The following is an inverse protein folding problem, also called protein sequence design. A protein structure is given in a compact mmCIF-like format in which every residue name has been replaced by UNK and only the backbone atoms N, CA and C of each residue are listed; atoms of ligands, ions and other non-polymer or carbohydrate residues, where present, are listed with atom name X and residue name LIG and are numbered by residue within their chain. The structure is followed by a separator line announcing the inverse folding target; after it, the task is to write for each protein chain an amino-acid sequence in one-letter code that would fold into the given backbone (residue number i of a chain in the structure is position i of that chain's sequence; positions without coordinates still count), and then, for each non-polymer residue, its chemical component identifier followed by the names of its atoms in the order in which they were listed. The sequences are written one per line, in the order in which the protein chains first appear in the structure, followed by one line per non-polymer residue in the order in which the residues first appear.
data_IF_466969332482
#
_entry.id   IF_466969332482
#
_cell.length_a   1.000
_cell.length_b   1.000
_cell.length_c   1.000
_cell.angle_alpha   90.00
_cell.angle_beta   90.00
_cell.angle_gamma   90.00
#
_symmetry.space_group_name_H-M   'P 1'
#
loop_
_entity.id
_entity.type
_entity.pdbx_description
1 polymer ?
#
# COMPACT_ATOMS: atom_id res chain seq x y z
N UNK A 1 -26.84 1.54 -2.05
CA UNK A 1 -26.52 1.55 -0.73
C UNK A 1 -24.84 2.02 -1.06
N UNK A 2 -24.79 3.03 -1.02
CA UNK A 2 -22.97 3.14 -0.81
C UNK A 2 -22.62 3.20 0.86
N UNK A 3 -21.64 1.96 0.96
CA UNK A 3 -21.09 2.21 2.21
C UNK A 3 -20.20 3.50 2.57
N UNK A 4 -20.38 4.82 2.88
CA UNK A 4 -19.04 5.55 3.32
C UNK A 4 -18.36 4.88 4.17
N UNK A 5 -17.37 3.97 4.59
CA UNK A 5 -16.62 3.67 5.62
C UNK A 5 -15.73 5.15 5.77
N UNK A 6 -16.14 6.09 6.09
CA UNK A 6 -14.80 7.20 6.69
C UNK A 6 -14.84 6.66 8.18
N UNK A 7 -13.77 5.91 8.57
CA UNK A 7 -13.12 5.82 9.89
C UNK A 7 -12.33 7.19 10.26
N UNK A 8 -12.94 8.27 10.45
CA UNK A 8 -11.58 9.07 11.43
C UNK A 8 -11.35 8.52 12.70
N UNK A 9 -10.08 8.35 12.84
CA UNK A 9 -9.26 8.00 13.99
C UNK A 9 -9.45 8.94 14.67
N UNK A 10 -9.86 9.01 16.20
CA UNK A 10 -10.47 9.86 16.76
C UNK A 10 -8.36 10.47 17.25
N UNK A 11 -8.36 11.71 17.67
CA UNK A 11 -7.08 12.61 18.15
C UNK A 11 -6.42 11.45 18.99
N UNK A 12 -5.39 11.00 19.04
CA UNK A 12 -4.98 10.07 19.84
C UNK A 12 -4.52 8.46 19.84
N UNK A 13 -5.47 7.83 18.73
CA UNK A 13 -5.98 6.49 18.45
C UNK A 13 -4.88 6.25 17.77
N UNK A 14 -3.91 4.94 17.97
CA UNK A 14 -3.27 4.73 17.31
C UNK A 14 -3.73 3.51 15.97
N UNK A 15 -3.86 3.86 14.86
CA UNK A 15 -4.51 3.23 13.98
C UNK A 15 -3.63 1.52 14.10
N UNK A 16 -4.82 0.77 14.57
CA UNK A 16 -3.69 -0.82 14.19
C UNK A 16 -2.82 -0.82 12.90
N UNK A 17 -1.72 -1.32 12.78
CA UNK A 17 -1.34 -1.43 11.61
C UNK A 17 -1.98 -1.89 10.20
N UNK A 18 -2.10 -1.18 9.51
CA UNK A 18 -2.93 -1.63 8.36
C UNK A 18 -1.82 -1.75 6.94
N UNK A 19 -2.14 -2.61 5.92
CA UNK A 19 -1.28 -2.85 4.66
C UNK A 19 -2.83 -3.43 3.62
N UNK A 20 -2.80 -2.23 2.94
CA UNK A 20 -3.66 -2.53 1.44
C UNK A 20 -2.91 -2.95 0.46
N UNK A 21 -3.52 -4.05 -0.19
CA UNK A 21 -2.95 -4.88 -1.41
C UNK A 21 -3.98 -4.49 -2.68
N UNK A 22 -3.16 -4.25 -3.25
CA UNK A 22 -4.13 -3.68 -4.69
C UNK A 22 -3.49 -4.79 -5.84
N UNK A 23 -4.73 -5.44 -6.41
CA UNK A 23 -4.08 -6.13 -7.48
C UNK A 23 -4.81 -5.16 -8.64
N UNK A 24 -3.67 -4.97 -9.84
CA UNK A 24 -3.98 -3.99 -11.07
C UNK A 24 -3.43 -4.59 -12.18
N UNK A 25 -3.66 -4.29 -12.97
CA UNK A 25 -3.44 -4.26 -14.20
C UNK A 25 -2.08 -2.70 -14.39
N UNK A 26 -0.87 -2.98 -14.49
CA UNK A 26 -0.09 -1.71 -14.98
C UNK A 26 -0.32 -0.82 -15.94
N UNK A 27 -0.68 -1.71 -16.93
CA UNK A 27 -1.10 -0.72 -18.07
C UNK A 27 -2.07 0.56 -18.22
N UNK A 28 -3.00 -0.28 -17.44
CA UNK A 28 -4.04 0.56 -17.27
C UNK A 28 -4.02 2.05 -16.33
N UNK A 29 -3.11 2.29 -15.54
CA UNK A 29 -2.85 2.82 -14.44
C UNK A 29 -2.08 4.42 -15.41
N UNK A 30 -2.58 5.55 -15.40
CA UNK A 30 -2.58 6.52 -15.93
C UNK A 30 -0.83 7.12 -15.66
N UNK A 31 0.57 8.01 -16.01
CA UNK A 31 0.73 8.34 -16.02
C UNK A 31 2.14 7.38 -16.66
N UNK A 32 3.86 7.75 -15.94
CA UNK A 32 5.18 7.40 -16.61
C UNK A 32 4.96 5.73 -15.78
N UNK A 33 6.08 5.20 -16.53
CA UNK A 33 5.37 3.38 -16.09
C UNK A 33 6.36 3.03 -14.16
N UNK A 34 7.22 3.82 -14.16
CA UNK A 34 8.33 4.00 -12.95
C UNK A 34 7.47 4.82 -11.91
N UNK A 35 6.38 5.70 -11.99
CA UNK A 35 5.69 6.27 -11.12
C UNK A 35 4.27 5.71 -10.76
N UNK A 36 3.76 4.79 -11.71
CA UNK A 36 2.08 4.13 -11.82
C UNK A 36 2.10 3.80 -10.64
N UNK A 37 2.63 3.36 -9.36
CA UNK A 37 2.74 2.87 -8.04
C UNK A 37 2.44 3.82 -7.46
N UNK A 38 2.91 4.91 -7.29
CA UNK A 38 2.77 5.65 -6.86
C UNK A 38 1.81 6.31 -6.64
N UNK A 39 1.28 7.40 -8.09
CA UNK A 39 0.14 7.63 -8.72
C UNK A 39 -1.08 6.84 -8.19
N UNK A 40 -1.06 5.25 -8.12
CA UNK A 40 -2.71 4.80 -7.56
C UNK A 40 -2.16 4.72 -5.73
N UNK A 41 -1.55 4.25 -5.32
CA UNK A 41 -1.49 5.23 -3.52
C UNK A 41 -1.73 6.13 -3.43
N UNK A 42 -1.13 7.66 -4.14
CA UNK A 42 -1.63 8.46 -3.84
C UNK A 42 -3.03 8.42 -4.20
N UNK A 43 -3.35 8.17 -4.81
CA UNK A 43 -4.97 8.53 -5.00
C UNK A 43 -5.99 8.05 -4.08
N UNK A 44 -5.19 6.32 -4.05
CA UNK A 44 -5.86 5.86 -2.52
C UNK A 44 -5.84 6.65 -1.33
N UNK A 45 -4.40 7.41 -1.12
CA UNK A 45 -4.11 7.93 0.54
C UNK A 45 -5.31 9.22 0.38
N UNK A 46 -5.41 10.43 -0.69
CA UNK A 46 -6.47 10.69 -0.69
C UNK A 46 -7.27 10.33 -0.53
N UNK A 47 -8.38 9.74 -1.10
CA UNK A 47 -9.48 9.17 -1.25
C UNK A 47 -9.71 9.17 0.78
N UNK A 48 -9.20 8.53 1.29
CA UNK A 48 -9.51 7.67 2.01
C UNK A 48 -8.50 8.27 3.30
N UNK A 49 -7.53 8.90 3.23
CA UNK A 49 -6.77 9.65 4.81
C UNK A 49 -7.17 10.83 4.46
N UNK A 50 -7.31 11.49 3.16
CA UNK A 50 -7.65 12.87 3.16
C UNK A 50 -6.04 13.73 3.32
N UNK A 51 -5.59 13.30 3.29
CA UNK A 51 -4.06 13.53 2.92
C UNK A 51 -2.99 12.23 2.10
N UNK A 52 -1.84 13.46 1.17
CA UNK A 52 -0.89 12.74 0.15
C UNK A 52 0.10 11.83 1.04
N UNK A 53 0.54 10.79 0.10
CA UNK A 53 1.14 9.66 0.06
C UNK A 53 2.80 10.36 0.74
N UNK A 54 3.46 10.33 1.77
CA UNK A 54 4.82 10.44 1.98
C UNK A 54 5.38 9.60 2.49
N UNK A 55 6.61 9.73 2.13
CA UNK A 55 7.87 8.12 2.67
C UNK A 55 8.22 8.09 4.06
N UNK A 56 7.91 9.22 4.83
CA UNK A 56 8.41 9.37 6.23
C UNK A 56 7.14 8.71 6.81
N UNK A 57 6.10 8.64 6.48
CA UNK A 57 4.64 7.78 6.79
C UNK A 57 4.55 6.86 6.19
N UNK A 58 4.66 6.29 4.96
CA UNK A 58 4.13 5.40 4.11
C UNK A 58 5.09 4.98 3.52
N UNK A 59 4.69 3.36 3.06
CA UNK A 59 5.75 2.40 2.35
C UNK A 59 4.83 1.41 1.25
N UNK A 60 5.43 1.78 0.33
CA UNK A 60 4.76 0.76 -1.15
C UNK A 60 5.67 0.06 -2.00
N UNK A 61 5.20 -1.54 -1.30
CA UNK A 61 6.00 -2.43 -2.08
C UNK A 61 5.27 -3.00 -3.46
N UNK A 62 6.36 -2.65 -4.38
CA UNK A 62 6.46 -3.28 -5.74
C UNK A 62 6.97 -4.10 -6.32
N UNK A 63 6.78 -5.52 -6.22
CA UNK A 63 7.10 -6.80 -6.66
C UNK A 63 7.33 -6.72 -8.21
N UNK A 64 8.36 -6.74 -8.50
CA UNK A 64 8.86 -7.17 -10.06
C UNK A 64 7.79 -8.00 -10.75
N UNK A 65 7.05 -9.06 -10.06
CA UNK A 65 6.15 -9.83 -10.80
C UNK A 65 5.09 -8.91 -11.21
N UNK A 66 5.04 -9.22 -12.61
CA UNK A 66 3.97 -9.20 -13.43
C UNK A 66 3.65 -10.44 -13.94
N UNK A 67 2.25 -10.99 -13.67
CA UNK A 67 2.03 -12.02 -14.64
C UNK A 67 1.89 -11.60 -15.83
N UNK A 68 1.78 -12.64 -16.49
CA UNK A 68 1.39 -13.23 -17.95
C UNK A 68 -0.03 -12.30 -18.84
N UNK A 69 -0.78 -11.66 -17.73
CA UNK A 69 -2.34 -10.54 -18.32
C UNK A 69 -1.93 -9.47 -17.30
N UNK A 70 -0.82 -8.98 -17.52
CA UNK A 70 -0.33 -7.53 -17.27
C UNK A 70 -0.72 -7.02 -15.60
N UNK A 71 -1.21 -8.13 -14.90
CA UNK A 71 -1.40 -7.76 -13.65
C UNK A 71 -0.46 -7.91 -12.29
N UNK A 72 -0.53 -6.86 -11.89
CA UNK A 72 0.35 -6.95 -10.39
C UNK A 72 0.17 -6.14 -9.28
N UNK A 73 0.63 -6.93 -8.47
CA UNK A 73 0.25 -6.59 -6.76
C UNK A 73 1.02 -5.20 -6.42
N UNK A 74 0.15 -4.48 -6.07
CA UNK A 74 1.13 -3.30 -4.87
C UNK A 74 0.61 -3.32 -4.11
N UNK A 75 1.58 -3.40 -2.90
CA UNK A 75 1.55 -3.12 -1.52
C UNK A 75 1.64 -1.50 -0.87
N UNK A 76 0.66 -1.41 -0.17
CA UNK A 76 0.69 -0.31 0.93
C UNK A 76 0.69 -0.02 2.22
N UNK A 77 1.97 0.00 2.95
CA UNK A 77 1.30 0.05 4.42
C UNK A 77 1.50 1.66 4.79
N UNK A 78 0.74 1.98 5.62
CA UNK A 78 0.10 3.35 6.05
C UNK A 78 0.84 3.80 7.14
N UNK A 79 1.06 4.79 7.49
CA UNK A 79 1.57 5.18 9.17
C UNK A 79 2.56 4.03 9.81
N UNK A 80 3.45 3.71 9.21
CA UNK A 80 4.77 3.10 9.20
C UNK A 80 5.66 3.37 10.62
N UNK A 81 5.44 4.40 10.94
CA UNK A 81 6.44 5.38 12.39
C UNK A 81 5.78 4.95 13.33
N UNK A 82 5.65 3.28 13.58
CA UNK A 82 5.20 2.69 14.90
C UNK A 82 6.15 2.55 15.95
N UNK A 83 6.09 2.59 17.10
CA UNK A 83 7.29 2.06 17.71
C UNK A 83 6.22 1.03 18.81
N UNK A 84 6.59 0.01 19.33
CA UNK A 84 7.12 -1.20 18.56
C UNK A 84 6.51 -1.27 16.82
N UNK A 85 7.57 -1.94 15.81
CA UNK A 85 6.90 -2.56 14.57
C UNK A 85 6.53 -3.62 14.77
N UNK A 86 4.92 -3.40 14.10
CA UNK A 86 4.27 -4.83 14.20
C UNK A 86 5.15 -5.78 13.50
N UNK A 87 4.66 -6.82 14.20
CA UNK A 87 4.91 -8.18 13.60
C UNK A 87 4.29 -8.25 12.06
N UNK A 88 4.43 -8.39 11.11
CA UNK A 88 3.91 -8.60 9.92
C UNK A 88 2.66 -9.41 9.48
N UNK A 89 3.24 -10.74 10.63
CA UNK A 89 1.88 -11.48 10.76
C UNK A 89 0.52 -11.12 11.57
N UNK A 90 0.48 -10.15 12.11
CA UNK A 90 -0.42 -8.97 13.16
C UNK A 90 -0.76 -7.62 12.29
N UNK A 91 0.01 -7.77 10.98
CA UNK A 91 -0.70 -6.06 10.24
C UNK A 91 -1.85 -6.80 9.78
N UNK A 92 -3.32 -5.91 9.40
CA UNK A 92 -4.03 -6.19 8.95
C UNK A 92 -4.30 -5.82 7.79
N UNK A 93 -4.67 -6.83 6.63
CA UNK A 93 -4.55 -6.99 5.49
C UNK A 93 -6.31 -6.64 4.94
N UNK A 94 -6.35 -5.59 3.74
CA UNK A 94 -7.01 -5.08 3.24
C UNK A 94 -6.76 -5.68 1.60
N UNK A 95 -7.63 -6.37 1.22
CA UNK A 95 -7.04 -6.81 -0.31
C UNK A 95 -7.95 -5.81 -1.48
N UNK A 96 -8.01 -5.21 -2.55
CA UNK A 96 -8.72 -4.53 -3.57
C UNK A 96 -8.21 -5.04 -5.04
N UNK A 97 -9.21 -5.35 -5.57
CA UNK A 97 -8.75 -5.42 -6.88
C UNK A 97 -9.25 -3.93 -7.72
N UNK A 98 -8.67 -3.35 -8.74
CA UNK A 98 -8.14 -1.94 -9.01
C UNK A 98 -8.69 -2.24 -10.39
N UNK A 99 -9.30 -1.24 -10.48
CA UNK A 99 -9.45 -1.34 -12.34
C UNK A 99 -9.91 0.59 -12.89
N UNK A 100 -9.50 0.79 -13.69
CA UNK A 100 -9.25 2.22 -14.18
C UNK A 100 -10.69 2.68 -15.35
N UNK A 101 -11.75 3.37 -14.60
CA UNK A 101 -12.82 3.55 -15.14
C UNK A 101 -12.85 4.79 -15.87
N UNK A 102 -12.60 5.47 -17.03
CA UNK A 102 -12.18 6.36 -17.65
C UNK A 102 -10.82 7.57 -16.86
N UNK A 103 -11.04 8.16 -16.09
CA UNK A 103 -10.00 8.79 -15.46
C UNK A 103 -9.94 8.42 -13.61
N UNK A 104 -10.85 7.72 -13.40
CA UNK A 104 -10.82 7.10 -12.12
C UNK A 104 -10.35 5.99 -11.52
N UNK A 105 -9.51 5.58 -10.42
CA UNK A 105 -9.65 4.33 -9.91
C UNK A 105 -10.84 4.12 -9.44
N UNK A 106 -11.34 2.54 -9.47
CA UNK A 106 -12.38 2.01 -8.56
C UNK A 106 -12.05 1.01 -7.79
N UNK A 107 -12.00 0.77 -6.27
CA UNK A 107 -11.27 -0.40 -5.79
C UNK A 107 -12.71 -1.32 -4.99
N UNK A 108 -12.75 -2.16 -5.70
CA UNK A 108 -13.64 -3.53 -5.17
C UNK A 108 -12.53 -4.76 -4.07
N UNK A 109 -13.22 -4.35 -3.25
CA UNK A 109 -12.79 -5.38 -1.84
C UNK A 109 -12.87 -6.59 -1.95
N UNK A 110 -11.69 -7.46 -2.43
CA UNK A 110 -11.64 -9.00 -2.63
C UNK A 110 -11.16 -9.58 -1.71
N UNK A 111 -11.15 -10.79 -1.79
CA UNK A 111 -10.51 -11.80 -0.85
C UNK A 111 -9.79 -12.75 -1.67
N UNK A 112 -8.26 -12.74 -1.86
CA UNK A 112 -7.24 -14.28 -2.12
C UNK A 112 -7.14 -15.07 -0.77
N UNK A 113 -7.20 -16.43 -1.12
CA UNK A 113 -6.94 -17.29 -0.59
C UNK A 113 -5.16 -17.02 -0.06
N UNK A 114 -4.55 -16.87 -0.61
CA UNK A 114 -3.17 -16.87 -0.77
C UNK A 114 -2.34 -15.54 -0.35
N UNK A 115 -2.92 -14.69 -0.27
CA UNK A 115 -2.34 -13.04 -0.32
C UNK A 115 -1.76 -12.73 0.58
N UNK A 116 -2.00 -13.57 2.04
CA UNK A 116 -1.32 -13.15 3.39
C UNK A 116 0.40 -14.16 3.12
N UNK A 117 0.58 -15.16 2.70
CA UNK A 117 1.18 -15.87 2.81
C UNK A 117 2.10 -15.27 1.33
N UNK A 118 1.57 -14.61 0.64
CA UNK A 118 2.51 -13.34 -0.48
C UNK A 118 3.27 -12.44 0.58
N UNK A 119 2.03 -11.92 1.02
CA UNK A 119 2.46 -10.23 1.89
C UNK A 119 3.81 -10.53 2.73
N UNK A 120 4.09 -11.74 2.82
CA UNK A 120 4.92 -12.11 4.65
C UNK A 120 6.20 -12.03 4.06
N UNK A 121 6.52 -11.65 3.00
CA UNK A 121 7.89 -11.85 1.85
C UNK A 121 7.96 -10.03 2.41
N UNK A 122 7.10 -9.48 2.38
CA UNK A 122 7.11 -7.92 2.50
C UNK A 122 7.02 -7.47 3.70
N UNK A 123 8.35 -7.01 4.45
CA UNK A 123 8.99 -6.61 6.20
C UNK A 123 7.39 -5.32 6.12
N UNK A 124 6.62 -5.00 6.97
CA UNK A 124 6.49 -3.85 7.47
C UNK A 124 7.09 -2.42 7.31
N UNK A 125 6.93 -1.68 6.52
CA UNK A 125 7.84 -0.18 6.05
C UNK A 125 8.92 -0.55 5.68
N UNK A 126 8.86 -1.02 5.12
CA UNK A 126 10.43 -1.80 4.72
C UNK A 126 11.97 -2.24 5.47
N UNK A 127 12.13 -2.42 4.83
CA UNK A 127 13.69 -2.76 5.53
C UNK A 127 14.53 -1.40 5.80
N UNK A 128 14.79 -1.57 7.24
CA UNK A 128 15.76 -0.29 7.77
C UNK A 128 16.38 0.11 6.60
N UNK A 129 17.18 0.63 6.22
CA UNK A 129 18.03 1.56 5.83
C UNK A 129 19.04 1.33 7.09
N UNK A 130 20.57 0.84 6.47
CA UNK A 130 21.47 0.25 7.15
C UNK A 130 21.55 1.87 7.19
N UNK A 131 21.58 2.72 8.63
CA UNK A 131 21.96 4.15 8.86
C UNK A 131 24.08 4.05 8.03
N UNK A 132 23.93 4.71 7.58
CA UNK A 132 25.58 5.02 6.61
C UNK A 132 26.24 5.12 8.31
N UNK A 133 26.74 4.53 8.97
CA UNK A 133 27.69 4.54 10.02
C UNK A 133 29.50 4.21 9.64
N UNK A 134 29.43 4.48 7.86
CA UNK A 134 30.81 4.52 7.78
C UNK A 134 31.27 5.87 8.18
N UNK A 135 32.57 5.41 9.00
CA UNK A 135 33.23 6.49 9.59
C UNK A 135 34.34 6.85 8.10
N UNK A 136 34.26 7.97 7.91
CA UNK A 136 34.86 8.44 7.13
C UNK A 136 36.71 8.31 7.61
N UNK A 137 37.11 7.21 6.64
CA UNK A 137 38.38 7.06 6.80
C UNK A 137 39.42 8.38 5.46
#
# INVERSE_FOLDING_TARGET
MELKYSHKPEPGESLAPQRYCFRVRLEEIPGVPLQRSITLVNDFILQNFQRNFTWDKDYVHTPHNIDGNGKQWILLDVDTNTSPKPNYEDVMLHVYRVSVVGNKFSYTKTQYSDIRRYTFMFPWGGRKQATDSRPNT
#
